data_IF_263937180206
#
_entry.id   IF_263937180206
#
_cell.length_a   1.000
_cell.length_b   1.000
_cell.length_c   1.000
_cell.angle_alpha   90.00
_cell.angle_beta   90.00
_cell.angle_gamma   90.00
#
_symmetry.space_group_name_H-M   'P 1'
#
loop_
_entity.id
_entity.type
_entity.pdbx_description
1 polymer ?
#
# COMPACT_ATOMS: atom_id res chain seq x y z
N UNK A 1 -5.12 16.00 -18.13
CA UNK A 1 -5.39 14.36 -17.73
C UNK A 1 -4.61 14.04 -17.06
N UNK A 2 -4.94 13.20 -15.99
CA UNK A 2 -3.78 12.53 -15.38
C UNK A 2 -2.89 11.26 -16.93
N UNK A 3 -1.58 10.99 -16.40
CA UNK A 3 -1.32 9.99 -17.34
C UNK A 3 -1.75 8.52 -16.90
N UNK A 4 -2.14 8.28 -15.32
CA UNK A 4 -2.42 7.21 -14.71
C UNK A 4 -3.95 6.83 -15.58
N UNK A 5 -4.83 7.72 -15.96
CA UNK A 5 -5.94 7.35 -16.16
C UNK A 5 -5.78 6.55 -17.92
N UNK A 6 -5.13 7.93 -18.39
CA UNK A 6 -4.61 7.15 -19.77
C UNK A 6 -3.87 5.57 -19.69
N UNK A 7 -3.29 5.52 -19.24
CA UNK A 7 -3.25 4.14 -18.90
C UNK A 7 -3.75 2.86 -18.10
N UNK A 8 -4.89 3.37 -17.40
CA UNK A 8 -5.86 2.66 -16.93
C UNK A 8 -7.23 3.36 -16.98
N UNK A 9 -8.02 3.48 -17.74
CA UNK A 9 -9.27 4.12 -17.35
C UNK A 9 -10.29 3.26 -16.38
N UNK A 10 -10.13 2.39 -15.78
CA UNK A 10 -10.90 1.94 -15.06
C UNK A 10 -10.52 2.79 -13.98
N UNK A 11 -9.13 2.95 -13.52
CA UNK A 11 -9.22 4.15 -12.29
C UNK A 11 -9.90 5.28 -12.17
N UNK A 12 -9.81 5.73 -13.45
CA UNK A 12 -10.75 6.99 -13.48
C UNK A 12 -12.63 6.37 -13.20
N UNK A 13 -13.33 5.68 -14.01
CA UNK A 13 -14.06 5.44 -13.24
C UNK A 13 -14.30 5.01 -12.08
N UNK A 14 -13.36 4.50 -11.38
CA UNK A 14 -13.40 4.24 -10.26
C UNK A 14 -13.37 5.76 -8.93
N UNK A 15 -12.31 6.45 -9.28
CA UNK A 15 -11.63 7.47 -8.67
C UNK A 15 -12.76 8.96 -8.95
N UNK A 16 -12.72 9.14 -10.37
CA UNK A 16 -13.90 10.20 -11.20
C UNK A 16 -15.50 9.91 -10.96
N UNK A 17 -15.76 8.66 -11.33
CA UNK A 17 -17.05 8.40 -11.29
C UNK A 17 -17.70 7.82 -10.44
N UNK A 18 -17.07 7.27 -9.56
CA UNK A 18 -16.95 7.21 -7.88
C UNK A 18 -18.28 5.41 -7.90
N UNK A 19 -17.36 4.81 -8.70
CA UNK A 19 -18.56 3.69 -9.46
C UNK A 19 -17.27 2.52 -9.37
N UNK A 20 -17.68 0.85 -9.35
CA UNK A 20 -17.14 -0.26 -9.50
C UNK A 20 -17.81 -1.05 -10.12
N UNK A 21 -17.55 -2.16 -10.37
CA UNK A 21 -18.79 -3.37 -11.10
C UNK A 21 -18.25 -4.58 -10.59
N UNK A 22 -19.37 -5.24 -9.31
CA UNK A 22 -19.24 -6.34 -9.21
C UNK A 22 -18.98 -7.84 -9.85
N UNK A 23 -18.32 -8.35 -9.11
CA UNK A 23 -18.29 -10.05 -10.43
C UNK A 23 -19.27 -9.86 -11.02
N UNK A 24 -20.51 -9.61 -10.17
CA UNK A 24 -21.75 -10.08 -10.89
C UNK A 24 -22.06 -9.37 -12.60
N UNK A 25 -21.47 -7.72 -12.38
CA UNK A 25 -21.71 -6.72 -13.35
C UNK A 25 -22.27 -5.64 -12.69
N UNK A 26 -23.17 -5.74 -11.94
CA UNK A 26 -23.80 -4.29 -10.98
C UNK A 26 -22.81 -3.67 -10.82
N UNK A 27 -23.64 -2.40 -11.29
CA UNK A 27 -22.85 -1.15 -10.79
C UNK A 27 -23.08 -0.68 -9.31
N UNK A 28 -21.84 -0.38 -8.52
CA UNK A 28 -21.94 0.14 -7.00
C UNK A 28 -21.47 1.13 -6.59
N UNK A 29 -21.49 2.26 -5.63
CA UNK A 29 -20.72 3.11 -5.25
C UNK A 29 -19.66 3.18 -4.50
N UNK A 30 -18.46 3.78 -5.05
CA UNK A 30 -17.02 3.55 -4.01
C UNK A 30 -17.25 4.10 -3.24
N UNK A 31 -16.93 3.94 -2.22
CA UNK A 31 -16.88 4.53 -0.92
C UNK A 31 -15.38 4.95 -0.03
N UNK A 32 -14.72 3.79 -0.39
CA UNK A 32 -13.18 3.83 -0.11
C UNK A 32 -12.27 3.38 -1.13
N UNK A 33 -11.07 4.70 -1.26
CA UNK A 33 -10.22 4.84 -2.04
C UNK A 33 -8.72 5.13 -1.49
N UNK A 34 -7.42 5.18 -2.37
CA UNK A 34 -6.25 5.37 -1.95
C UNK A 34 -6.33 7.12 -2.34
N UNK A 35 -7.15 7.70 -3.60
CA UNK A 35 -7.58 8.40 -4.20
C UNK A 35 -6.13 8.95 -4.99
N UNK A 36 -6.23 10.31 -5.85
CA UNK A 36 -5.37 9.95 -7.63
C UNK A 36 -3.83 10.74 -6.91
N UNK A 37 -3.68 10.85 -5.89
CA UNK A 37 -2.52 11.50 -5.89
C UNK A 37 -1.61 10.43 -5.20
N UNK A 38 -2.28 9.17 -4.46
CA UNK A 38 -1.25 8.36 -3.84
C UNK A 38 -1.70 7.38 -5.28
N UNK A 39 -2.44 6.73 -6.07
CA UNK A 39 -2.31 5.84 -6.91
C UNK A 39 -1.30 6.18 -7.98
N UNK A 40 -0.86 7.84 -8.54
CA UNK A 40 0.51 8.17 -9.36
C UNK A 40 1.35 8.48 -8.46
N UNK A 41 1.38 8.27 -7.32
CA UNK A 41 2.91 7.73 -6.11
C UNK A 41 3.33 6.67 -6.09
N UNK A 42 1.80 5.58 -6.53
CA UNK A 42 2.46 3.84 -6.23
C UNK A 42 2.66 3.66 -7.69
N UNK A 43 2.63 4.41 -8.86
CA UNK A 43 2.50 3.76 -10.24
C UNK A 43 3.70 4.06 -10.53
N UNK A 44 4.15 5.70 -10.17
CA UNK A 44 5.54 6.41 -10.33
C UNK A 44 6.89 5.50 -9.79
N UNK A 45 6.22 5.37 -8.93
CA UNK A 45 7.67 4.38 -7.77
C UNK A 45 7.53 3.16 -8.55
N UNK A 46 6.95 2.31 -8.72
CA UNK A 46 6.61 0.80 -9.17
C UNK A 46 7.36 0.93 -10.25
N UNK A 47 7.18 2.00 -11.38
CA UNK A 47 7.57 2.42 -12.56
C UNK A 47 9.59 2.02 -12.41
N UNK A 48 9.41 2.98 -11.51
CA UNK A 48 10.38 3.31 -11.50
C UNK A 48 11.76 2.16 -10.54
N UNK A 49 11.29 1.64 -9.78
CA UNK A 49 11.98 0.46 -9.14
C UNK A 49 11.94 -0.82 -9.72
N UNK A 50 11.40 -0.93 -10.64
CA UNK A 50 10.91 -2.54 -11.55
C UNK A 50 10.73 -3.49 -10.74
N UNK A 51 10.13 -3.93 -9.49
CA UNK A 51 9.42 -4.74 -8.60
C UNK A 51 9.60 -5.77 -9.50
N UNK A 52 9.96 -6.77 -9.84
CA UNK A 52 9.60 -8.58 -10.36
C UNK A 52 8.31 -8.96 -9.26
N UNK A 53 8.26 -8.73 -8.55
CA UNK A 53 7.16 -9.33 -6.91
C UNK A 53 6.72 -8.13 -6.16
N UNK A 54 5.12 -7.95 -6.00
CA UNK A 54 4.82 -6.69 -5.39
C UNK A 54 4.00 -7.99 -4.35
N UNK A 55 3.97 -7.25 -3.11
CA UNK A 55 2.72 -7.81 -2.42
C UNK A 55 1.80 -6.60 -2.05
N UNK A 56 0.87 -6.34 -1.68
CA UNK A 56 -0.70 -6.29 -1.40
C UNK A 56 -1.39 -6.22 -0.24
N UNK A 57 -1.51 -5.64 0.93
CA UNK A 57 -2.16 -6.26 1.66
C UNK A 57 -3.27 -5.37 1.59
N UNK A 58 -5.00 -5.52 1.86
CA UNK A 58 -5.63 -4.60 1.57
C UNK A 58 -5.86 -4.38 0.12
N UNK A 59 -7.03 -4.91 -0.46
CA UNK A 59 -7.31 -4.61 -2.38
C UNK A 59 -8.65 -3.59 -2.03
N UNK A 60 -9.30 -4.13 -1.55
CA UNK A 60 -10.84 -3.25 -1.36
C UNK A 60 -11.42 -3.10 -3.15
N UNK A 61 -11.74 -1.58 -3.63
CA UNK A 61 -11.87 -1.64 -4.65
C UNK A 61 -11.04 -1.89 -6.17
N UNK A 62 -9.64 -2.16 -5.84
CA UNK A 62 -8.69 -2.12 -6.56
C UNK A 62 -7.65 -1.56 -7.36
N UNK A 63 -7.98 0.15 -6.87
CA UNK A 63 -7.24 1.01 -6.53
C UNK A 63 -5.57 1.40 -7.03
N UNK A 64 -5.38 0.79 -5.95
CA UNK A 64 -3.89 0.21 -5.32
C UNK A 64 -3.30 -0.89 -6.79
N UNK A 65 -3.83 -1.87 -6.43
CA UNK A 65 -3.73 -3.20 -7.37
C UNK A 65 -3.49 -2.60 -9.01
N UNK A 66 -4.60 -1.63 -9.50
CA UNK A 66 -4.60 -1.38 -10.90
C UNK A 66 -3.31 -0.07 -11.03
N UNK A 67 -3.03 0.40 -10.29
CA UNK A 67 -2.26 2.15 -10.35
C UNK A 67 -0.69 0.86 -10.63
N UNK A 68 -0.37 -0.71 -9.24
CA UNK A 68 0.70 -1.43 -9.69
C UNK A 68 0.67 -2.24 -10.74
N UNK A 69 -0.38 -2.65 -11.48
CA UNK A 69 -0.22 -3.02 -12.31
C UNK A 69 -0.10 -2.92 -13.61
N UNK A 70 -0.65 -1.87 -13.76
CA UNK A 70 -0.61 -0.74 -14.93
C UNK A 70 1.23 -0.73 -14.78
N UNK A 71 1.83 -0.22 -13.58
CA UNK A 71 2.93 -0.25 -13.59
C UNK A 71 4.27 -1.04 -14.50
N UNK A 72 3.79 -2.31 -14.06
CA UNK A 72 4.51 -3.58 -13.95
C UNK A 72 3.72 -4.06 -15.54
N UNK A 73 2.55 -3.33 -16.42
CA UNK A 73 2.89 -3.71 -17.75
C UNK A 73 3.74 -3.17 -17.90
N UNK A 74 3.83 -1.64 -17.80
CA UNK A 74 4.38 -0.30 -18.75
C UNK A 74 5.71 -0.74 -18.53
N UNK A 75 6.12 -1.73 -17.64
CA UNK A 75 7.66 -2.22 -17.46
C UNK A 75 7.99 -3.19 -18.26
N UNK A 76 6.99 -3.85 -18.96
CA UNK A 76 7.14 -4.85 -20.14
C UNK A 76 7.96 -6.22 -19.88
N UNK A 77 8.44 -6.25 -18.27
CA UNK A 77 8.86 -7.35 -17.37
C UNK A 77 7.37 -8.32 -16.65
N UNK A 78 8.24 -9.27 -16.56
CA UNK A 78 6.86 -10.86 -16.01
C UNK A 78 6.76 -10.46 -14.39
N UNK A 79 6.27 -8.95 -14.58
CA UNK A 79 6.36 -8.48 -12.91
C UNK A 79 4.37 -8.88 -12.24
N UNK A 80 4.26 -9.41 -11.11
CA UNK A 80 3.30 -9.87 -10.69
C UNK A 80 3.16 -9.07 -9.35
N UNK A 81 1.64 -9.43 -9.27
CA UNK A 81 1.10 -8.64 -8.02
C UNK A 81 0.48 -9.97 -7.25
N UNK A 82 0.82 -10.07 -5.58
CA UNK A 82 0.00 -10.56 -4.70
C UNK A 82 -0.68 -10.16 -3.94
N UNK A 83 -1.93 -10.14 -3.69
CA UNK A 83 -3.06 -9.31 -3.00
C UNK A 83 -4.00 -10.04 -2.05
N UNK A 84 -3.85 -9.46 -0.98
CA UNK A 84 -4.60 -10.40 0.08
C UNK A 84 -5.75 -9.31 0.92
N UNK A 85 -6.62 -10.17 0.64
CA UNK A 85 -7.83 -9.52 1.12
C UNK A 85 -9.24 -10.14 1.64
N UNK A 86 -9.29 -10.85 2.40
CA UNK A 86 -10.43 -11.79 3.34
C UNK A 86 -11.64 -11.00 3.03
N UNK A 87 -12.03 -10.12 2.61
CA UNK A 87 -13.21 -9.28 2.51
C UNK A 87 -13.98 -8.92 1.15
N UNK A 88 -12.97 -9.40 0.08
CA UNK A 88 -12.54 -9.21 -1.03
C UNK A 88 -14.29 -9.40 -1.80
N UNK A 89 -14.86 -10.87 -1.46
CA UNK A 89 -15.92 -11.29 -1.69
C UNK A 89 -17.15 -11.13 -1.20
N UNK A 90 -17.20 -11.25 0.59
CA UNK A 90 -18.43 -10.86 1.55
C UNK A 90 -18.58 -9.18 1.25
N UNK A 91 -17.28 -8.53 1.48
CA UNK A 91 -17.69 -6.77 1.75
C UNK A 91 -17.60 -6.08 0.32
N UNK A 92 -16.75 -5.98 -0.42
CA UNK A 92 -16.28 -5.59 -1.71
C UNK A 92 -17.19 -5.97 -2.68
N UNK A 93 -18.25 -7.25 -2.72
CA UNK A 93 -18.81 -7.68 -3.57
C UNK A 93 -17.78 -8.53 -4.66
N UNK A 94 -16.25 -8.47 -4.72
CA UNK A 94 -15.56 -8.80 -6.01
C UNK A 94 -14.93 -7.50 -6.81
N UNK A 95 -15.16 -6.32 -6.38
CA UNK A 95 -14.84 -5.22 -7.55
C UNK A 95 -13.79 -5.44 -7.90
N UNK A 96 -12.64 -5.46 -6.90
CA UNK A 96 -11.32 -5.37 -7.35
C UNK A 96 -11.38 -6.29 -7.88
N UNK A 97 -11.41 -7.69 -7.93
CA UNK A 97 -11.46 -8.50 -9.07
C UNK A 97 -12.23 -8.28 -10.60
N UNK A 98 -12.90 -7.82 -10.17
CA UNK A 98 -13.76 -7.46 -11.50
C UNK A 98 -12.68 -6.36 -12.28
N UNK A 99 -12.77 -5.30 -11.59
CA UNK A 99 -11.74 -4.07 -12.16
C UNK A 99 -10.59 -4.53 -12.14
N UNK A 100 -9.71 -5.71 -11.94
CA UNK A 100 -8.70 -6.26 -12.46
C UNK A 100 -9.05 -6.90 -13.86
N UNK A 101 -10.31 -7.68 -13.72
CA UNK A 101 -10.16 -8.44 -14.97
C UNK A 101 -10.96 -7.72 -15.90
N UNK A 102 -11.21 -5.98 -16.40
CA UNK A 102 -11.64 -4.98 -16.78
C UNK A 102 -10.58 -4.34 -17.34
N UNK A 103 -9.98 -3.99 -16.79
CA UNK A 103 -8.65 -3.42 -17.13
C UNK A 103 -7.23 -4.53 -17.68
N UNK A 104 -7.65 -6.02 -17.74
CA UNK A 104 -6.53 -6.48 -18.70
C UNK A 104 -5.90 -7.44 -17.81
N UNK A 105 -5.73 -7.68 -16.62
CA UNK A 105 -4.54 -7.28 -15.99
C UNK A 105 -4.12 -9.08 -14.98
N UNK A 106 -5.44 -9.71 -15.35
CA UNK A 106 -5.76 -11.34 -14.67
C UNK A 106 -4.47 -12.21 -14.56
N UNK A 107 -3.70 -12.17 -15.87
CA UNK A 107 -2.13 -13.04 -15.83
C UNK A 107 -1.24 -12.40 -15.39
N UNK A 108 -1.46 -11.34 -14.73
CA UNK A 108 -0.13 -10.70 -13.57
C UNK A 108 -0.44 -10.74 -12.30
N UNK A 109 -1.91 -10.93 -11.47
CA UNK A 109 -2.34 -11.11 -10.51
C UNK A 109 -2.73 -12.22 -9.61
N UNK A 110 -2.52 -12.67 -8.89
CA UNK A 110 -3.03 -13.65 -7.59
C UNK A 110 -3.60 -12.99 -6.52
N UNK A 111 -5.01 -13.83 -6.24
CA UNK A 111 -5.52 -13.54 -4.92
C UNK A 111 -5.24 -14.23 -4.26
N UNK A 112 -5.20 -13.78 -2.83
CA UNK A 112 -5.83 -14.83 -1.59
C UNK A 112 -6.26 -14.46 -1.00
N UNK A 113 -7.91 -14.92 -0.69
CA UNK A 113 -8.95 -14.05 -0.45
C UNK A 113 -9.32 -14.85 0.66
N UNK A 114 -8.00 -14.50 2.07
CA UNK A 114 -8.26 -15.01 3.49
C UNK A 114 -7.71 -13.67 4.57
N UNK A 115 -7.08 -14.25 5.45
CA UNK A 115 -6.69 -13.23 6.43
C UNK A 115 -5.26 -12.95 6.19
N UNK A 116 -4.56 -12.24 6.36
CA UNK A 116 -2.84 -11.77 6.27
C UNK A 116 -2.34 -12.74 7.49
N UNK A 117 -2.73 -12.66 8.72
CA UNK A 117 -2.07 -13.68 9.58
C UNK A 117 -2.24 -15.26 9.19
N UNK A 118 -3.09 -15.65 8.32
CA UNK A 118 -3.03 -17.17 7.77
C UNK A 118 -2.28 -17.06 6.36
N UNK A 119 -2.18 -16.30 5.14
CA UNK A 119 -1.38 -16.04 4.27
C UNK A 119 -0.18 -15.67 4.40
N UNK A 120 0.57 -14.44 4.82
CA UNK A 120 1.50 -14.12 5.12
C UNK A 120 2.64 -15.01 5.67
N UNK A 121 2.37 -16.63 6.65
CA UNK A 121 3.03 -17.35 7.41
C UNK A 121 3.18 -18.52 6.12
N UNK A 122 2.64 -18.58 5.18
CA UNK A 122 2.21 -19.50 4.36
C UNK A 122 3.14 -18.64 3.50
N UNK A 123 3.14 -17.46 2.86
CA UNK A 123 4.27 -16.71 1.44
C UNK A 123 5.56 -16.76 1.98
N UNK A 124 5.54 -16.99 3.54
CA UNK A 124 7.15 -17.04 4.13
C UNK A 124 7.38 -18.14 4.31
N UNK A 125 6.69 -19.47 4.74
CA UNK A 125 7.34 -20.45 4.27
C UNK A 125 7.21 -21.40 2.83
N UNK A 126 6.86 -20.72 1.85
CA UNK A 126 7.14 -21.02 0.55
C UNK A 126 8.48 -20.12 0.07
N UNK A 127 9.22 -19.67 0.76
CA UNK A 127 10.25 -18.77 0.18
C UNK A 127 10.05 -17.35 -0.38
N UNK A 128 8.89 -17.20 -0.85
CA UNK A 128 8.48 -15.83 -1.24
C UNK A 128 9.68 -14.42 -0.86
N UNK A 129 9.98 -14.39 -2.18
CA UNK A 129 10.81 -12.82 -2.25
C UNK A 129 10.25 -12.09 -2.38
N UNK A 130 10.31 -10.44 -1.77
CA UNK A 130 9.31 -9.40 -2.43
C UNK A 130 10.38 -8.45 -2.76
N UNK A 131 9.96 -7.66 -3.85
CA UNK A 131 10.91 -6.24 -4.27
C UNK A 131 10.07 -5.46 -3.63
N UNK A 132 8.79 -5.29 -3.51
CA UNK A 132 7.64 -4.24 -2.99
C UNK A 132 6.42 -4.96 -2.30
N UNK A 133 6.11 -4.48 -1.33
CA UNK A 133 4.76 -4.42 -0.45
C UNK A 133 4.26 -3.19 -0.21
N UNK A 134 3.14 -3.09 -0.60
CA UNK A 134 1.91 -2.11 -0.20
C UNK A 134 0.97 -2.22 0.83
N UNK A 135 1.01 -1.83 2.20
CA UNK A 135 0.75 -1.95 3.36
C UNK A 135 -0.41 -1.60 3.71
N UNK A 136 -1.79 -1.57 3.41
CA UNK A 136 -3.01 -0.95 3.54
C UNK A 136 -4.53 -1.70 3.76
N UNK A 137 -3.93 -2.71 4.94
CA UNK A 137 -5.13 -3.64 5.83
C UNK A 137 -6.05 -3.09 6.37
N UNK A 138 -5.74 -3.90 7.97
CA UNK A 138 -6.98 -2.88 8.52
C UNK A 138 -6.42 -2.22 9.96
N UNK A 139 -5.28 -1.25 9.83
CA UNK A 139 -4.93 -0.03 9.95
C UNK A 139 -4.80 -0.18 11.87
N UNK A 140 -4.96 -1.26 11.97
CA UNK A 140 -4.33 -1.20 13.88
C UNK A 140 -2.96 -1.58 13.86
N UNK A 141 -2.49 -1.24 15.37
CA UNK A 141 -1.23 -1.18 15.33
C UNK A 141 -0.72 -3.02 15.52
N UNK A 142 -1.47 -3.98 15.63
CA UNK A 142 -1.47 -5.12 15.97
C UNK A 142 -0.97 -5.86 14.47
N UNK A 143 -2.05 -5.63 13.65
CA UNK A 143 -2.34 -6.09 12.31
C UNK A 143 -1.08 -5.30 11.49
N UNK A 144 -0.76 -4.21 11.36
CA UNK A 144 0.25 -2.95 10.57
C UNK A 144 1.50 -3.82 10.95
N UNK A 145 1.96 -4.04 12.50
CA UNK A 145 2.94 -4.71 12.58
C UNK A 145 3.23 -5.77 12.28
N UNK A 146 2.13 -6.40 12.27
CA UNK A 146 2.12 -8.20 11.46
C UNK A 146 2.27 -7.88 10.42
N UNK A 147 1.84 -7.64 9.65
CA UNK A 147 1.85 -7.43 7.96
C UNK A 147 3.50 -7.11 7.82
N UNK A 148 3.57 -5.73 7.96
CA UNK A 148 5.21 -5.92 8.04
C UNK A 148 6.12 -6.31 8.77
N UNK A 149 5.76 -7.28 9.93
CA UNK A 149 6.64 -8.17 10.38
C UNK A 149 6.86 -9.72 9.49
N UNK A 150 6.27 -9.52 9.05
CA UNK A 150 6.55 -10.94 7.73
C UNK A 150 6.83 -10.23 6.45
N UNK A 151 6.72 -8.89 5.86
CA UNK A 151 6.98 -8.75 4.54
C UNK A 151 8.41 -8.32 4.86
N UNK A 152 8.84 -7.55 6.08
CA UNK A 152 10.31 -7.62 6.53
C UNK A 152 11.26 -8.84 5.90
N UNK A 153 10.94 -10.08 6.13
CA UNK A 153 11.29 -10.86 6.20
C UNK A 153 11.22 -11.58 4.84
N UNK A 154 10.52 -11.24 4.14
CA UNK A 154 10.37 -11.57 2.37
C UNK A 154 11.03 -10.92 1.45
N UNK A 155 11.32 -9.30 2.12
CA UNK A 155 11.37 -8.08 1.37
C UNK A 155 13.02 -8.70 1.46
N UNK A 156 13.09 -8.21 0.10
CA UNK A 156 14.41 -7.83 -0.37
C UNK A 156 15.52 -6.87 -0.47
N UNK A 157 16.53 -7.07 0.17
CA UNK A 157 17.34 -5.82 0.68
C UNK A 157 17.76 -4.86 -0.69
N UNK A 158 17.45 -3.29 -0.43
CA UNK A 158 17.08 -2.29 -1.71
C UNK A 158 15.32 -2.45 -2.00
N UNK A 159 14.76 -3.70 -1.25
CA UNK A 159 13.12 -3.26 -1.80
C UNK A 159 12.56 -2.33 -1.12
N UNK A 160 11.27 -1.70 -1.29
CA UNK A 160 10.76 -1.25 -0.51
C UNK A 160 9.29 -1.67 0.07
N UNK A 161 9.07 -0.99 1.26
CA UNK A 161 7.82 -1.25 2.42
C UNK A 161 7.08 0.01 2.13
N UNK A 162 5.66 -0.13 1.80
CA UNK A 162 4.88 1.14 1.78
C UNK A 162 3.72 1.23 2.37
N UNK A 163 3.41 2.30 3.50
CA UNK A 163 2.15 1.85 4.40
C UNK A 163 1.52 2.50 3.73
N UNK A 164 0.06 2.78 4.05
CA UNK A 164 -1.19 3.69 3.42
C UNK A 164 -1.72 4.32 4.86
N UNK A 165 -2.60 5.20 5.12
CA UNK A 165 -3.14 6.15 6.15
C UNK A 165 -2.21 6.37 7.14
N UNK A 166 -1.06 6.83 7.02
CA UNK A 166 0.02 7.34 8.05
C UNK A 166 0.06 8.20 8.98
N UNK A 167 -1.50 8.71 8.67
CA UNK A 167 -2.03 9.95 9.89
C UNK A 167 -2.25 9.13 10.94
N UNK A 168 -2.93 8.01 10.70
CA UNK A 168 -3.46 7.11 11.67
C UNK A 168 -2.81 6.74 13.05
N UNK A 169 -3.21 7.24 14.28
CA UNK A 169 -2.20 6.82 15.55
C UNK A 169 -1.37 5.52 15.69
N UNK A 170 -2.10 4.79 14.95
CA UNK A 170 -2.00 2.93 15.43
C UNK A 170 -0.65 2.40 13.84
N UNK A 171 -0.89 3.41 12.85
CA UNK A 171 -0.12 3.08 11.82
C UNK A 171 1.27 3.84 11.68
N UNK A 172 1.04 5.11 12.25
CA UNK A 172 2.03 6.01 12.59
C UNK A 172 2.97 4.93 14.02
N UNK A 173 1.95 4.44 14.54
CA UNK A 173 3.22 4.02 15.75
C UNK A 173 4.18 2.50 15.73
N UNK A 174 3.41 1.78 14.54
CA UNK A 174 3.82 0.89 13.84
C UNK A 174 5.40 1.36 12.78
N UNK A 175 4.96 2.35 12.38
CA UNK A 175 5.85 2.80 11.46
C UNK A 175 7.12 3.54 12.28
N UNK A 176 7.15 4.03 13.42
CA UNK A 176 8.04 4.81 14.25
C UNK A 176 8.59 3.26 15.06
N UNK A 177 7.85 1.92 15.51
CA UNK A 177 8.60 0.70 15.82
C UNK A 177 9.47 0.43 14.34
N UNK A 178 9.51 0.20 13.10
CA UNK A 178 9.89 -0.09 12.14
C UNK A 178 11.18 0.73 11.96
N UNK A 179 11.47 2.04 12.13
CA UNK A 179 12.43 2.76 12.19
C UNK A 179 13.35 2.93 13.47
N UNK A 180 12.87 2.16 14.77
CA UNK A 180 13.36 1.97 15.44
C UNK A 180 14.63 0.60 16.02
N UNK A 181 13.54 0.12 15.18
CA UNK A 181 13.91 -1.79 15.61
C UNK A 181 14.52 -2.30 14.05
N UNK A 182 14.58 -1.41 12.64
CA UNK A 182 14.99 -1.92 11.57
C UNK A 182 15.89 -0.94 10.88
N UNK A 183 16.71 -1.27 9.81
CA UNK A 183 17.42 -0.67 9.12
C UNK A 183 16.61 -0.82 7.63
N UNK A 184 15.95 0.82 7.87
CA UNK A 184 15.19 1.39 6.80
C UNK A 184 15.17 2.73 6.48
N UNK A 185 15.38 3.75 5.25
CA UNK A 185 15.50 4.63 5.02
C UNK A 185 14.06 5.31 4.45
N UNK A 186 13.43 6.46 4.98
CA UNK A 186 12.26 6.92 4.49
C UNK A 186 12.69 7.56 3.30
N UNK A 187 11.49 7.25 2.07
CA UNK A 187 11.98 7.75 0.83
C UNK A 187 10.90 8.99 0.18
N UNK A 188 11.60 10.20 -0.45
CA UNK A 188 10.26 10.65 -0.78
C UNK A 188 10.02 10.45 -2.32
N UNK A 189 8.59 10.60 -2.70
CA UNK A 189 7.76 9.52 -3.48
C UNK A 189 7.05 10.85 -4.45
N UNK A 190 7.00 11.83 -3.43
CA UNK A 190 6.56 12.88 -4.17
C UNK A 190 4.74 13.38 -3.46
N UNK A 191 4.82 13.13 -2.38
CA UNK A 191 3.33 13.41 -2.21
C UNK A 191 3.39 14.39 -1.11
N UNK A 192 2.81 15.46 -1.54
CA UNK A 192 2.72 16.92 -1.02
C UNK A 192 1.80 16.86 0.18
N UNK A 193 2.63 17.08 1.40
CA UNK A 193 1.45 17.86 2.17
C UNK A 193 0.70 19.13 1.80
N UNK A 194 -0.99 18.70 2.06
CA UNK A 194 -1.96 19.14 1.83
C UNK A 194 -1.58 20.80 2.33
N UNK A 195 -2.30 21.93 1.43
CA UNK A 195 -1.93 23.80 1.78
C UNK A 195 -2.24 24.38 2.62
N UNK A 196 -3.62 23.63 3.17
CA UNK A 196 -4.05 24.02 4.59
C UNK A 196 -3.28 23.60 5.61
N UNK A 197 -2.41 22.45 5.66
CA UNK A 197 -1.64 21.74 7.07
C UNK A 197 -0.56 22.76 7.29
N UNK A 198 -0.06 24.00 6.22
CA UNK A 198 0.86 24.82 6.51
C UNK A 198 0.18 26.07 7.37
N UNK A 199 -0.76 26.56 7.30
CA UNK A 199 -2.07 26.94 7.95
C UNK A 199 -2.11 26.90 9.19
N UNK A 200 -2.56 25.70 9.88
CA UNK A 200 -2.53 24.48 10.63
C UNK A 200 -1.31 24.51 11.71
N UNK A 201 -0.13 23.91 11.11
CA UNK A 201 0.90 23.87 11.40
C UNK A 201 1.69 25.33 12.63
N UNK A 202 1.25 26.49 11.53
CA UNK A 202 1.51 27.69 12.16
C UNK A 202 0.79 28.26 13.15
N UNK A 203 -0.86 28.56 13.46
CA UNK A 203 -1.68 28.20 14.45
C UNK A 203 -1.09 27.20 15.57
N UNK A 204 -1.18 25.74 15.31
CA UNK A 204 -0.58 25.25 16.45
C UNK A 204 0.78 25.04 17.18
N UNK A 205 1.69 25.81 16.53
CA UNK A 205 2.72 26.68 17.15
C UNK A 205 2.87 27.28 18.17
N UNK A 206 1.46 28.31 17.70
CA UNK A 206 1.04 29.00 18.50
C UNK A 206 0.20 28.78 19.36
N UNK A 207 -0.38 28.07 19.20
CA UNK A 207 -1.32 27.39 20.38
C UNK A 207 -0.53 26.15 21.70
N UNK A 208 0.34 26.10 21.31
CA UNK A 208 1.26 25.38 22.31
C UNK A 208 0.94 23.55 22.30
N UNK A 209 0.12 23.55 21.27
CA UNK A 209 -0.11 21.99 20.61
C UNK A 209 1.29 20.90 20.97
N UNK A 210 1.38 20.38 21.83
CA UNK A 210 2.85 19.19 21.44
C UNK A 210 2.59 18.02 20.57
N UNK A 211 1.51 17.91 19.98
CA UNK A 211 1.53 16.89 18.87
C UNK A 211 0.68 17.08 17.23
N UNK A 212 1.62 17.62 16.21
CA UNK A 212 1.07 17.84 15.16
C UNK A 212 0.17 16.15 14.37
N UNK A 213 -1.18 16.48 14.21
CA UNK A 213 -1.64 15.21 13.31
C UNK A 213 -0.87 15.22 12.08
N UNK A 214 -0.02 13.64 12.32
CA UNK A 214 1.11 13.55 10.74
C UNK A 214 -0.07 13.73 9.71
N UNK A 215 0.42 14.37 8.25
CA UNK A 215 -0.57 14.28 7.15
C UNK A 215 -1.03 12.92 6.63
N UNK A 216 -1.76 12.90 6.05
CA UNK A 216 -2.90 11.56 6.03
C UNK A 216 -2.08 11.49 4.29
N UNK A 217 -0.84 10.39 4.05
CA UNK A 217 -0.29 10.26 2.66
C UNK A 217 0.46 8.96 3.15
N UNK A 218 0.65 8.11 2.01
CA UNK A 218 1.25 7.09 1.81
C UNK A 218 2.64 7.64 2.43
N UNK A 219 3.51 6.59 2.89
CA UNK A 219 5.19 6.67 3.48
C UNK A 219 5.42 5.67 3.13
N UNK A 220 6.91 5.66 2.20
CA UNK A 220 7.36 5.06 1.57
C UNK A 220 9.25 4.26 2.12
N UNK A 221 9.16 3.27 2.42
CA UNK A 221 10.64 2.69 3.16
C UNK A 221 11.46 1.77 1.99
N UNK A 222 12.57 2.32 2.08
CA UNK A 222 13.52 1.64 1.31
C UNK A 222 14.44 0.50 2.44
N UNK A 223 14.31 -0.81 2.25
CA UNK A 223 15.22 -2.00 2.91
C UNK A 223 16.82 -1.65 2.75
N UNK A 224 17.23 -1.23 4.24
CA UNK A 224 18.83 -0.44 3.61
C UNK A 224 20.00 -2.10 3.98
N UNK A 225 19.12 -3.24 4.78
CA UNK A 225 19.88 -3.75 5.29
C UNK A 225 19.08 -5.22 6.17
N UNK A 226 19.36 -6.41 6.04
CA UNK A 226 18.72 -7.80 6.68
C UNK A 226 19.51 -7.47 8.17
N UNK A 227 19.02 -6.71 8.82
CA UNK A 227 19.40 -6.76 10.44
C UNK A 227 18.09 -7.47 11.56
N UNK A 228 18.39 -7.59 12.04
CA UNK A 228 17.56 -7.66 13.57
C UNK A 228 18.41 -7.34 14.82
N UNK A 229 17.68 -6.39 15.98
CA UNK A 229 18.24 -6.52 17.24
C UNK A 229 18.53 -7.60 17.95
N UNK A 230 19.96 -7.90 19.27
CA UNK A 230 19.84 -8.82 19.67
C UNK A 230 18.55 -8.40 20.76
N UNK A 231 18.18 -10.15 21.15
CA UNK A 231 17.03 -10.33 21.79
C UNK A 231 17.09 -9.45 23.33
N UNK A 232 17.80 -8.79 23.60
CA UNK A 232 18.10 -8.03 24.81
C UNK A 232 17.99 -6.34 24.48
N UNK A 233 17.16 -5.92 22.91
CA UNK A 233 17.94 -4.67 22.51
C UNK A 233 16.19 -3.97 22.75
N UNK A 234 16.24 -2.68 23.10
CA UNK A 234 14.96 -2.25 23.50
C UNK A 234 15.55 -0.83 23.17
N UNK A 235 14.03 0.24 22.28
CA UNK A 235 13.86 1.53 21.94
C UNK A 235 13.01 1.92 22.13
N UNK A 236 12.44 3.06 22.48
CA UNK A 236 11.65 3.86 22.94
C UNK A 236 10.67 4.23 21.55
N UNK A 237 9.77 3.83 21.15
CA UNK A 237 9.23 4.42 19.94
C UNK A 237 7.53 4.75 19.97
#
# INVERSE_FOLDING_TARGET
MSKLFERCPVIEEILVGRSAYTLAGEKIAVHSDIGLAHAEALYRTVLQYRPAVVLEVGMAFGVASLSILAALRDIGENGRLLSIDPLQTPDWKGCGLASIARAGFKDRHEMHEDYDYKVLPRLLAAGTRLDFAYIDGWHTFDYTLLDWWYVDRMLKVGGIAAFNDCSWPAVDKAIQFVLTHRQYTEMDVGLKLPRRRKLELLRLLTLGIKKLPLPDRDRYFKKDADWEPRWDFYAPF
#
